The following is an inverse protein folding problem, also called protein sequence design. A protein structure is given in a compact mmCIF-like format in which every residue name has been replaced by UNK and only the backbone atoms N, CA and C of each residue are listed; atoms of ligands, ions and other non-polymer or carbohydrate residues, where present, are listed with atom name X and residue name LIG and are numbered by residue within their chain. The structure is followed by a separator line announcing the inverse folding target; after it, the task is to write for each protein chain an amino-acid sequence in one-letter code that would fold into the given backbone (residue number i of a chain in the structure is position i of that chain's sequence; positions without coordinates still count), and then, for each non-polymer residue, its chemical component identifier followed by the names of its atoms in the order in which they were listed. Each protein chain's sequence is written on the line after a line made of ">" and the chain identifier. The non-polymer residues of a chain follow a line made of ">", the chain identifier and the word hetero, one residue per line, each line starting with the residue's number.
data_IF_847463173529
#
_entry.id   IF_847463173529
#
_cell.length_a   1.000
_cell.length_b   1.000
_cell.length_c   1.000
_cell.angle_alpha   90.00
_cell.angle_beta   90.00
_cell.angle_gamma   90.00
#
_symmetry.space_group_name_H-M   'P 1'
#
loop_
_entity.id
_entity.type
_entity.pdbx_description
1 polymer ?
#
# COMPACT_ATOMS: atom_id res chain seq x y z
N UNK A 1 -7.94 -8.82 28.07
CA UNK A 1 -6.29 -8.30 27.38
C UNK A 1 -7.05 -7.54 26.59
N UNK A 2 -6.06 -6.56 26.50
CA UNK A 2 -5.54 -5.80 25.32
C UNK A 2 -4.48 -6.63 24.09
N UNK A 3 -5.31 -6.73 23.04
CA UNK A 3 -4.14 -7.30 21.71
C UNK A 3 -2.99 -6.66 22.15
N UNK A 4 -2.31 -7.21 21.44
CA UNK A 4 -0.50 -6.59 21.46
C UNK A 4 -0.90 -5.98 20.11
N UNK A 5 -0.08 -4.99 19.88
CA UNK A 5 -0.46 -4.59 18.53
C UNK A 5 1.22 -4.61 17.80
N UNK A 6 0.84 -4.90 16.57
CA UNK A 6 1.75 -5.43 15.52
C UNK A 6 2.89 -4.60 15.68
N UNK A 7 3.54 -5.19 15.50
CA UNK A 7 5.50 -4.71 14.98
C UNK A 7 5.56 -4.53 13.62
N UNK A 8 6.23 -3.68 13.63
CA UNK A 8 6.34 -2.78 12.64
C UNK A 8 7.79 -2.58 12.05
N UNK A 9 8.64 -3.22 10.94
CA UNK A 9 10.09 -3.52 10.85
C UNK A 9 10.63 -2.60 9.45
N UNK A 10 11.21 -2.27 8.44
CA UNK A 10 12.00 -1.92 7.32
C UNK A 10 12.25 -3.17 7.10
N UNK A 11 11.35 -3.41 6.13
CA UNK A 11 12.11 -4.86 4.65
C UNK A 11 13.16 -4.72 4.02
N UNK A 12 14.16 -5.47 3.40
CA UNK A 12 15.18 -5.36 2.44
C UNK A 12 15.09 -6.42 1.66
N UNK A 13 16.24 -6.50 0.68
CA UNK A 13 16.24 -7.42 -0.09
C UNK A 13 16.22 -8.98 0.41
N UNK A 14 16.61 -9.52 1.47
CA UNK A 14 16.73 -10.02 2.35
C UNK A 14 15.61 -10.82 2.52
N UNK A 15 14.54 -10.01 2.88
CA UNK A 15 12.98 -10.85 3.36
C UNK A 15 12.36 -10.55 2.25
N UNK A 16 12.70 -10.51 0.73
CA UNK A 16 12.17 -10.89 -0.77
C UNK A 16 11.16 -12.45 -0.63
N UNK A 17 11.80 -13.46 -0.21
CA UNK A 17 11.51 -14.84 -0.15
C UNK A 17 10.51 -14.78 0.88
N UNK A 18 10.33 -14.18 2.10
CA UNK A 18 9.21 -13.69 2.92
C UNK A 18 8.16 -13.39 2.25
N UNK A 19 8.57 -12.09 1.91
CA UNK A 19 7.06 -11.72 0.78
C UNK A 19 6.26 -12.29 0.23
N UNK A 20 7.32 -13.28 -0.62
CA UNK A 20 6.56 -13.81 -1.84
C UNK A 20 5.79 -15.00 -1.22
N UNK A 21 6.05 -15.64 -0.27
CA UNK A 21 5.47 -16.89 0.59
C UNK A 21 4.60 -16.24 0.88
N UNK A 22 4.28 -15.10 1.62
CA UNK A 22 3.23 -14.20 2.35
C UNK A 22 2.21 -13.49 1.30
N UNK A 23 2.86 -13.44 0.03
CA UNK A 23 1.80 -12.90 -1.21
C UNK A 23 0.96 -14.31 -1.08
N UNK A 24 1.69 -15.30 -1.53
CA UNK A 24 1.20 -16.58 -2.00
C UNK A 24 0.42 -17.12 -0.89
N UNK A 25 0.20 -16.83 0.50
CA UNK A 25 -0.88 -17.12 1.18
C UNK A 25 -1.82 -16.24 1.43
N UNK A 26 -2.23 -15.18 1.51
CA UNK A 26 -2.77 -14.07 0.95
C UNK A 26 -3.69 -14.73 -0.51
N UNK A 27 -3.07 -14.75 -1.03
CA UNK A 27 -4.15 -15.01 -2.37
C UNK A 27 -4.57 -16.24 -2.43
N UNK A 28 -4.14 -17.05 -1.98
CA UNK A 28 -5.42 -18.40 -1.44
C UNK A 28 -6.45 -18.53 -0.70
N UNK A 29 -6.38 -17.27 -0.16
CA UNK A 29 -7.29 -16.68 0.85
C UNK A 29 -8.58 -15.92 0.36
N UNK A 30 -8.01 -15.57 -1.09
CA UNK A 30 -8.80 -14.86 -1.80
C UNK A 30 -10.25 -15.07 -2.47
N UNK A 31 -11.17 -14.65 -2.03
CA UNK A 31 -12.18 -15.07 -2.88
C UNK A 31 -12.78 -14.56 -4.13
N UNK A 32 -12.05 -13.50 -4.21
CA UNK A 32 -11.93 -12.87 -5.70
C UNK A 32 -10.69 -12.46 -5.45
N UNK A 33 -9.90 -13.02 -6.66
CA UNK A 33 -8.31 -12.26 -6.85
C UNK A 33 -8.43 -11.05 -7.06
N UNK A 34 -8.82 -10.32 -8.15
CA UNK A 34 -9.29 -9.23 -8.84
C UNK A 34 -9.10 -7.83 -7.16
N UNK A 35 -9.08 -8.46 -6.21
CA UNK A 35 -9.20 -7.36 -5.22
C UNK A 35 -7.50 -7.06 -4.95
N UNK A 36 -6.37 -7.43 -5.34
CA UNK A 36 -5.23 -7.21 -5.13
C UNK A 36 -4.24 -7.72 -6.18
N UNK A 37 -3.68 -6.45 -6.58
CA UNK A 37 -2.44 -6.96 -7.82
C UNK A 37 -1.64 -7.92 -7.12
N UNK A 38 -1.85 -8.59 -7.92
CA UNK A 38 -0.04 -10.02 -7.83
C UNK A 38 1.29 -8.82 -8.24
N UNK A 39 2.10 -9.24 -7.47
CA UNK A 39 3.47 -8.30 -7.82
C UNK A 39 4.39 -9.65 -8.30
N UNK A 40 5.41 -9.45 -8.83
CA UNK A 40 6.68 -10.61 -9.31
C UNK A 40 7.85 -10.36 -8.16
N UNK A 41 8.37 -10.83 -8.15
CA UNK A 41 9.70 -10.76 -7.36
C UNK A 41 10.38 -9.48 -7.64
N UNK A 42 10.42 -9.82 -8.65
CA UNK A 42 11.32 -8.61 -9.42
C UNK A 42 10.69 -6.97 -8.91
N UNK A 43 9.36 -6.91 -8.60
CA UNK A 43 8.79 -5.68 -8.49
C UNK A 43 9.01 -5.30 -6.63
N UNK A 44 9.05 -6.27 -6.37
CA UNK A 44 9.53 -6.56 -5.00
C UNK A 44 11.17 -6.33 -4.24
N UNK A 45 12.11 -6.84 -4.95
CA UNK A 45 13.40 -6.48 -4.82
C UNK A 45 13.42 -5.22 -5.56
N UNK A 46 12.54 -4.03 -6.26
CA UNK A 46 12.63 -2.84 -6.15
C UNK A 46 11.72 -2.33 -5.32
N UNK A 47 10.91 -2.89 -5.07
CA UNK A 47 10.06 -2.24 -3.81
C UNK A 47 10.89 -1.95 -2.54
N UNK A 48 11.87 -2.91 -2.34
CA UNK A 48 12.62 -2.74 -1.04
C UNK A 48 13.88 -2.01 -1.20
N UNK A 49 14.37 -1.02 -2.04
CA UNK A 49 15.40 0.01 -2.49
C UNK A 49 14.95 1.08 -2.62
N UNK A 50 15.67 1.94 -2.01
CA UNK A 50 15.47 3.52 -2.45
C UNK A 50 15.17 3.99 -3.66
N UNK A 51 13.96 4.68 -4.09
CA UNK A 51 13.67 5.62 -2.89
C UNK A 51 12.17 4.87 -2.65
N UNK A 52 11.91 3.89 -2.92
CA UNK A 52 10.79 2.95 -2.62
C UNK A 52 11.09 2.64 -0.71
N UNK A 53 9.77 2.24 -0.19
CA UNK A 53 9.87 1.68 1.11
C UNK A 53 8.95 0.72 1.59
N UNK A 54 9.34 -0.47 1.44
CA UNK A 54 8.85 -1.67 1.58
C UNK A 54 8.91 -1.98 3.66
N UNK A 55 7.87 -1.88 4.25
CA UNK A 55 7.81 -2.34 5.90
C UNK A 55 6.91 -3.54 6.23
N UNK A 56 7.31 -4.54 6.96
CA UNK A 56 6.69 -5.59 7.16
C UNK A 56 5.85 -5.18 8.75
N UNK A 57 5.22 -5.58 8.99
CA UNK A 57 3.96 -6.06 9.90
C UNK A 57 4.52 -7.68 10.55
N UNK A 58 4.76 -7.99 11.77
CA UNK A 58 5.04 -8.66 12.65
C UNK A 58 4.37 -9.43 13.64
N UNK A 59 4.27 -10.43 13.62
CA UNK A 59 3.51 -10.98 15.13
C UNK A 59 3.71 -10.62 15.94
N UNK A 60 3.43 -10.13 17.22
CA UNK A 60 3.91 -9.30 18.34
C UNK A 60 4.25 -10.61 19.08
N UNK A 61 3.98 -11.86 19.03
CA UNK A 61 4.07 -13.04 19.80
C UNK A 61 5.01 -14.13 19.25
N UNK A 62 5.37 -13.72 17.74
CA UNK A 62 5.87 -14.47 17.30
C UNK A 62 7.04 -13.51 16.09
N UNK A 63 7.92 -12.58 16.93
CA UNK A 63 8.41 -11.75 16.14
C UNK A 63 9.20 -11.39 15.13
N UNK A 64 9.63 -12.75 14.62
CA UNK A 64 10.29 -13.70 13.24
C UNK A 64 9.23 -13.88 12.22
N UNK A 65 7.64 -13.45 12.22
CA UNK A 65 6.80 -13.94 11.46
C UNK A 65 6.31 -12.85 10.92
N UNK A 66 6.80 -12.68 9.30
CA UNK A 66 5.91 -11.87 8.87
C UNK A 66 4.52 -12.02 8.33
N UNK A 67 3.38 -11.25 8.94
CA UNK A 67 2.02 -11.86 8.70
C UNK A 67 1.43 -10.47 8.01
N UNK A 68 2.14 -9.55 7.68
CA UNK A 68 2.06 -7.94 6.52
C UNK A 68 3.00 -7.54 6.25
N UNK A 69 2.71 -6.69 4.71
CA UNK A 69 3.26 -5.84 3.95
C UNK A 69 2.50 -4.98 3.55
N UNK A 70 3.42 -3.83 3.84
CA UNK A 70 2.87 -2.84 2.50
C UNK A 70 4.40 -1.68 1.96
N UNK A 71 3.79 -1.13 0.92
CA UNK A 71 4.93 -0.68 -0.07
C UNK A 71 4.51 0.78 0.14
N UNK A 72 5.14 1.81 0.16
CA UNK A 72 5.47 3.06 -0.58
C UNK A 72 6.17 3.53 -1.97
N UNK A 73 5.90 3.16 -3.09
CA UNK A 73 6.29 3.10 -4.24
C UNK A 73 6.41 4.88 -4.80
N UNK A 74 7.76 5.21 -5.11
CA UNK A 74 8.09 6.30 -6.10
C UNK A 74 8.29 5.69 -7.58
N UNK A 75 7.17 6.09 -8.41
CA UNK A 75 6.83 6.12 -9.69
C UNK A 75 7.52 6.69 -10.78
N UNK A 76 8.55 7.38 -9.99
CA UNK A 76 9.30 8.25 -11.22
C UNK A 76 8.25 8.83 -12.29
N UNK A 77 8.76 9.06 -13.27
CA UNK A 77 8.36 8.79 -14.97
C UNK A 77 7.52 7.72 -15.32
N UNK A 78 7.59 6.69 -14.61
CA UNK A 78 7.46 5.33 -15.17
C UNK A 78 5.65 5.68 -15.50
N UNK A 79 4.86 4.62 -16.07
CA UNK A 79 3.67 4.17 -16.24
C UNK A 79 3.23 3.78 -14.99
N UNK A 80 3.57 3.40 -13.83
CA UNK A 80 3.12 3.53 -12.50
C UNK A 80 2.75 4.98 -12.23
N UNK A 81 2.80 6.17 -12.29
CA UNK A 81 2.54 7.08 -12.22
C UNK A 81 1.22 7.84 -12.15
N UNK A 82 0.62 8.24 -11.62
CA UNK A 82 -0.61 8.82 -11.42
C UNK A 82 -1.00 10.20 -11.70
N UNK A 83 -0.24 10.86 -11.44
CA UNK A 83 0.05 12.45 -11.34
C UNK A 83 -0.39 12.76 -12.68
N UNK A 84 -0.40 12.39 -13.92
CA UNK A 84 -0.43 13.14 -14.87
C UNK A 84 -1.98 12.65 -15.18
N UNK A 85 -2.85 11.83 -14.93
CA UNK A 85 -3.97 11.19 -15.00
C UNK A 85 -5.00 11.69 -14.07
N UNK A 86 -4.38 12.68 -12.82
CA UNK A 86 -5.52 13.06 -12.04
C UNK A 86 -6.54 14.11 -12.80
N UNK A 87 -7.90 14.43 -12.45
CA UNK A 87 -9.37 15.13 -12.98
C UNK A 87 -9.38 15.55 -12.06
N UNK A 88 -9.19 15.91 -10.50
CA UNK A 88 -9.68 16.17 -9.74
C UNK A 88 -8.98 17.41 -8.68
N UNK A 89 -7.49 16.78 -8.77
CA UNK A 89 -6.65 17.19 -7.55
C UNK A 89 -5.11 17.17 -8.66
N UNK A 90 -4.14 18.19 -8.25
CA UNK A 90 -2.85 18.38 -8.82
C UNK A 90 -1.77 18.18 -7.62
N UNK A 91 -0.78 16.84 -8.28
CA UNK A 91 0.27 16.62 -7.62
C UNK A 91 1.47 16.76 -8.63
N UNK A 92 2.74 17.30 -8.38
CA UNK A 92 3.94 16.98 -9.49
C UNK A 92 4.76 16.19 -9.17
N UNK A 93 5.15 15.53 -7.61
CA UNK A 93 5.70 14.62 -7.37
C UNK A 93 4.99 13.82 -5.93
N UNK A 94 4.21 13.06 -6.38
CA UNK A 94 3.31 11.97 -5.38
C UNK A 94 4.30 10.82 -5.60
N UNK A 95 4.06 9.98 -3.91
CA UNK A 95 4.70 8.58 -3.96
C UNK A 95 3.40 7.65 -4.12
N UNK A 96 3.00 6.59 -4.23
CA UNK A 96 2.12 5.48 -4.17
C UNK A 96 2.25 5.22 -2.98
N UNK A 97 0.67 5.19 -2.61
CA UNK A 97 0.68 4.09 -1.60
C UNK A 97 0.41 2.23 -2.48
N UNK A 98 0.91 1.61 -3.01
CA UNK A 98 1.43 0.68 -3.64
C UNK A 98 0.45 -0.28 -3.49
N UNK A 99 0.74 -0.87 -2.03
CA UNK A 99 0.53 -2.44 -1.68
C UNK A 99 -0.19 -2.13 0.04
N UNK A 100 -1.03 -2.91 0.66
CA UNK A 100 -1.33 -3.15 1.57
C UNK A 100 -1.95 -4.31 1.65
N UNK A 101 -1.38 -5.27 2.64
CA UNK A 101 -1.97 -6.82 2.27
C UNK A 101 -1.54 -7.64 3.81
N UNK A 102 -2.13 -8.09 4.58
CA UNK A 102 -2.33 -8.60 5.76
C UNK A 102 -3.29 -9.53 6.03
N UNK A 103 -2.09 -10.93 6.98
CA UNK A 103 -3.11 -12.42 6.47
C UNK A 103 -4.45 -12.07 7.33
N UNK A 104 -5.18 -12.70 6.73
CA UNK A 104 -6.96 -12.92 7.62
C UNK A 104 -6.98 -13.19 9.21
N UNK A 105 -5.98 -13.81 10.18
CA UNK A 105 -6.08 -13.49 11.24
C UNK A 105 -5.43 -12.14 12.25
N UNK A 106 -4.55 -11.13 11.47
CA UNK A 106 -4.20 -10.62 11.35
C UNK A 106 -5.48 -9.41 11.22
N UNK A 107 -6.14 -9.59 10.51
CA UNK A 107 -7.47 -8.26 10.04
C UNK A 107 -8.18 -7.65 11.42
N UNK A 108 -8.63 -6.28 11.36
CA UNK A 108 -9.24 -5.82 12.39
C UNK A 108 -8.19 -4.78 12.76
N UNK A 109 -6.96 -4.78 13.22
CA UNK A 109 -6.51 -4.85 14.04
C UNK A 109 -6.02 -3.00 13.76
N UNK A 110 -6.56 -2.40 12.69
CA UNK A 110 -6.16 -1.20 12.01
C UNK A 110 -5.04 -0.84 11.63
N UNK A 111 -4.30 -2.03 10.81
CA UNK A 111 -3.14 -2.55 10.12
C UNK A 111 -3.20 -1.47 9.23
N UNK A 112 -4.19 -1.11 7.60
CA UNK A 112 -4.35 -0.54 6.38
C UNK A 112 -4.10 1.23 6.95
N UNK A 113 -5.47 1.17 7.31
CA UNK A 113 -5.28 2.92 8.45
C UNK A 113 -3.30 3.01 8.90
N UNK A 114 -3.36 2.33 10.00
CA UNK A 114 -1.51 2.46 10.52
C UNK A 114 -0.91 2.81 9.21
N UNK A 115 -0.54 1.77 8.64
CA UNK A 115 0.53 2.01 6.97
C UNK A 115 0.20 3.28 6.35
N UNK A 116 -1.12 3.61 5.87
CA UNK A 116 -1.21 4.87 5.28
C UNK A 116 -0.78 5.93 6.24
N UNK A 117 -0.72 6.11 7.40
CA UNK A 117 -0.17 6.72 8.25
C UNK A 117 1.28 7.05 8.29
N UNK A 118 1.96 5.69 8.26
CA UNK A 118 3.29 5.53 8.14
C UNK A 118 4.03 6.07 6.91
N UNK A 119 3.18 5.62 5.77
CA UNK A 119 3.12 6.47 4.56
C UNK A 119 3.32 8.07 4.39
N UNK A 120 2.12 8.63 4.90
CA UNK A 120 2.09 9.83 4.88
C UNK A 120 3.28 10.60 5.53
N UNK A 121 3.39 10.16 6.62
CA UNK A 121 4.76 10.92 7.74
C UNK A 121 5.69 10.79 6.80
N UNK A 122 6.32 9.80 6.42
CA UNK A 122 7.43 9.79 5.45
C UNK A 122 7.45 10.35 4.33
N UNK A 123 6.27 10.33 3.19
CA UNK A 123 6.45 11.18 2.03
C UNK A 123 6.31 12.67 2.43
N UNK A 124 6.02 12.73 3.99
CA UNK A 124 6.23 14.58 4.08
C UNK A 124 7.58 14.90 4.21
N UNK A 125 8.19 14.08 4.84
CA UNK A 125 9.60 14.44 5.37
C UNK A 125 10.25 13.84 4.11
N UNK A 126 9.94 13.76 3.02
CA UNK A 126 10.71 13.13 2.12
C UNK A 126 10.43 14.23 0.90
N UNK A 127 9.76 14.97 1.03
CA UNK A 127 8.84 16.32 -0.30
C UNK A 127 8.54 15.75 -0.75
N UNK A 128 7.77 15.08 -0.82
CA UNK A 128 6.54 14.55 -1.94
C UNK A 128 5.66 15.58 -1.74
N UNK A 129 4.92 15.67 -2.25
CA UNK A 129 3.35 16.84 -2.63
C UNK A 129 2.33 16.14 -2.04
N UNK A 130 2.19 14.83 -2.23
CA UNK A 130 1.19 13.97 -2.05
C UNK A 130 1.18 12.38 -2.00
N UNK A 131 0.23 11.53 -1.76
CA UNK A 131 0.07 10.79 -1.90
C UNK A 131 -0.99 9.83 -3.04
N UNK A 132 -0.81 9.06 -3.70
CA UNK A 132 -2.03 8.20 -4.50
C UNK A 132 -2.24 6.73 -4.35
N UNK A 133 -3.40 6.36 -4.24
CA UNK A 133 -3.99 5.18 -4.17
C UNK A 133 -4.73 4.44 -5.45
N UNK A 134 -4.76 3.41 -5.52
CA UNK A 134 -5.68 2.58 -6.21
C UNK A 134 -6.29 1.47 -5.44
N UNK A 135 -7.84 1.39 -5.50
CA UNK A 135 -8.11 0.22 -4.90
C UNK A 135 -9.30 -0.03 -5.97
N UNK A 136 -9.94 -1.22 -6.13
CA UNK A 136 -10.91 -2.13 -6.60
C UNK A 136 -12.42 -1.09 -5.91
N UNK A 137 -13.14 -0.96 -6.63
CA UNK A 137 -14.65 -0.56 -6.23
C UNK A 137 -15.19 -1.59 -5.37
N UNK A 138 -14.84 -2.81 -5.79
CA UNK A 138 -15.44 -3.73 -4.86
C UNK A 138 -14.57 -4.19 -3.39
N UNK A 139 -13.41 -3.87 -2.97
CA UNK A 139 -13.02 -3.81 -1.96
C UNK A 139 -13.44 -2.34 -1.45
N UNK A 140 -14.64 -2.90 -0.32
CA UNK A 140 -15.12 -1.64 0.31
C UNK A 140 -14.11 -1.22 1.79
N UNK A 141 -13.65 -2.44 2.42
CA UNK A 141 -12.70 -2.65 3.45
C UNK A 141 -11.47 -1.78 3.05
N UNK A 142 -11.08 -1.50 2.19
CA UNK A 142 -9.39 -0.84 1.71
C UNK A 142 -10.00 0.60 1.40
N UNK A 143 -11.80 0.70 0.95
CA UNK A 143 -11.83 2.29 0.69
C UNK A 143 -12.43 2.94 2.08
N UNK A 144 -12.83 2.25 2.51
CA UNK A 144 -12.93 2.74 4.50
C UNK A 144 -12.08 3.05 4.85
N UNK A 145 -10.52 2.45 4.43
CA UNK A 145 -9.74 2.89 4.91
C UNK A 145 -8.94 3.93 4.33
N UNK A 146 -8.89 4.03 3.00
CA UNK A 146 -8.12 4.85 2.63
C UNK A 146 -9.18 6.53 3.00
N UNK A 147 -10.06 6.50 2.95
CA UNK A 147 -11.23 7.51 3.27
C UNK A 147 -10.74 7.97 4.58
N UNK A 148 -10.75 6.93 5.56
CA UNK A 148 -10.50 7.43 7.11
C UNK A 148 -9.46 7.96 7.20
N UNK A 149 -8.06 7.61 6.21
CA UNK A 149 -6.98 8.15 6.37
C UNK A 149 -6.54 9.80 5.42
N UNK A 150 -7.99 10.09 5.27
CA UNK A 150 -7.92 11.31 4.85
C UNK A 150 -8.01 11.46 3.32
N UNK A 151 -7.63 10.79 1.97
CA UNK A 151 -7.58 10.58 0.89
C UNK A 151 -9.03 10.68 -0.20
N UNK A 152 -9.19 11.54 -0.78
CA UNK A 152 -10.40 11.86 -1.70
C UNK A 152 -9.95 11.29 -2.91
N UNK A 153 -11.02 11.05 -3.55
CA UNK A 153 -11.89 10.15 -4.53
C UNK A 153 -11.16 11.20 -6.08
N UNK A 154 -10.22 10.66 -6.84
CA UNK A 154 -10.09 11.83 -7.94
C UNK A 154 -11.06 11.10 -9.60
N UNK A 155 -10.68 10.17 -9.32
CA UNK A 155 -11.53 9.10 -10.90
C UNK A 155 -11.35 7.71 -10.71
N UNK A 156 -12.13 6.76 -11.33
CA UNK A 156 -11.92 5.61 -11.83
C UNK A 156 -11.68 5.50 -13.39
N UNK A 157 -10.46 4.24 -13.29
CA UNK A 157 -10.19 4.06 -14.96
C UNK A 157 -9.75 2.68 -14.44
N UNK A 158 -9.12 2.36 -15.96
CA UNK A 158 -8.57 0.50 -16.16
C UNK A 158 -7.47 0.74 -15.83
N UNK A 159 -6.75 -0.22 -15.04
CA UNK A 159 -5.22 -0.96 -14.92
C UNK A 159 -5.22 -1.82 -14.61
N UNK A 160 -3.75 -2.11 -15.05
CA UNK A 160 -3.20 -3.63 -14.69
C UNK A 160 -4.12 -4.44 -15.60
N UNK A 161 -3.58 -4.57 -16.90
CA UNK A 161 -5.07 -5.26 -18.17
C UNK A 161 -6.27 -5.46 -17.77
N UNK A 162 -6.84 -3.98 -17.40
CA UNK A 162 -8.22 -4.01 -17.69
C UNK A 162 -8.67 -3.87 -16.25
N UNK A 163 -8.16 -4.15 -15.27
CA UNK A 163 -9.33 -4.04 -14.10
C UNK A 163 -9.16 -2.46 -13.66
N UNK A 164 -10.96 -2.80 -13.62
CA UNK A 164 -11.70 -1.16 -12.39
C UNK A 164 -10.80 -0.85 -11.17
N UNK A 165 -10.14 0.09 -11.33
CA UNK A 165 -9.82 1.21 -10.40
C UNK A 165 -10.26 2.56 -9.89
N UNK A 166 -10.41 3.04 -8.67
CA UNK A 166 -10.76 4.34 -8.28
C UNK A 166 -9.27 4.62 -7.90
N UNK A 167 -9.36 5.94 -8.46
CA UNK A 167 -7.56 6.57 -7.80
C UNK A 167 -8.09 7.41 -6.87
N UNK A 168 -7.14 7.53 -5.62
CA UNK A 168 -7.79 8.34 -4.38
C UNK A 168 -5.94 9.25 -4.35
N UNK A 169 -6.44 10.36 -3.93
CA UNK A 169 -5.19 11.29 -3.82
C UNK A 169 -5.25 11.76 -1.91
N UNK A 170 -4.36 12.30 -1.60
CA UNK A 170 -3.72 13.02 -0.22
C UNK A 170 -3.00 13.84 -0.90
N UNK A 171 -3.20 15.26 -0.53
CA UNK A 171 -2.88 16.40 -1.07
C UNK A 171 -2.12 16.55 0.19
N UNK A 172 -0.65 17.13 0.29
CA UNK A 172 0.28 17.40 1.55
C UNK A 172 0.44 19.07 1.50
N UNK A 173 0.42 19.96 2.37
CA UNK A 173 0.62 21.18 2.45
C UNK A 173 -0.77 22.19 2.23
N UNK A 174 -1.74 21.76 2.21
CA UNK A 174 -2.96 22.51 2.05
C UNK A 174 -3.91 23.01 3.53
N UNK A 175 -3.06 24.21 3.76
CA UNK A 175 -3.92 24.79 4.83
C UNK A 175 -5.58 25.34 4.24
#
# INVERSE_FOLDING_TARGET
>A
MKEKGLLFKDLTVNDVDAIMVLQDEIFETLENPDLLRRNTREMFELCVQEPNWTFGAFDPDSPEHLVGVAIMFDPGDSDESLTDHLVRHTLKHAANAKLAMILPKFRGRGFEKTVLIMMKERAERRGYDGLCATVSPQNIHSRESIIASGFEYDHTQKKYGGMEREVWCQVFGEK
#
